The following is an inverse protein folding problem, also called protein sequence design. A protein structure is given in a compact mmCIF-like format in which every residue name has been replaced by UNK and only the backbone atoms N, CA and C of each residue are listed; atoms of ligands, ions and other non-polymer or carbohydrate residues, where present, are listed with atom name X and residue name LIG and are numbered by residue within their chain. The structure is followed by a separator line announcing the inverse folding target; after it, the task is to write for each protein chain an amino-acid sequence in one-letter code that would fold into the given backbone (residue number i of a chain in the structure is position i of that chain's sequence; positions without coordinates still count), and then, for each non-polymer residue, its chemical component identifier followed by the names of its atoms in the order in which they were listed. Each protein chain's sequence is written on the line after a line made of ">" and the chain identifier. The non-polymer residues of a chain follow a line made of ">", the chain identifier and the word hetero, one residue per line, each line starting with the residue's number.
data_IF_284257212751
#
_entry.id   IF_284257212751
#
_cell.length_a   1.000
_cell.length_b   1.000
_cell.length_c   1.000
_cell.angle_alpha   90.00
_cell.angle_beta   90.00
_cell.angle_gamma   90.00
#
_symmetry.space_group_name_H-M   'P 1'
#
loop_
_entity.id
_entity.type
_entity.pdbx_description
1 polymer ?
#
# COMPACT_ATOMS: atom_id res chain seq x y z
N UNK A 1 6.72 -19.43 -10.52
CA UNK A 1 6.43 -20.51 -9.22
C UNK A 1 6.60 -22.15 -9.83
N UNK A 2 6.75 -23.02 -9.22
CA UNK A 2 6.67 -24.27 -9.27
C UNK A 2 6.08 -24.79 -10.55
N UNK A 3 6.83 -25.60 -11.87
CA UNK A 3 5.67 -25.39 -12.75
C UNK A 3 5.90 -24.34 -13.92
N UNK A 4 6.12 -23.08 -13.85
CA UNK A 4 6.89 -22.12 -14.64
C UNK A 4 7.48 -22.23 -15.71
N UNK A 5 7.28 -21.72 -16.62
CA UNK A 5 8.34 -21.27 -17.70
C UNK A 5 9.52 -20.92 -18.26
N UNK A 6 10.93 -20.86 -17.77
CA UNK A 6 12.06 -19.99 -17.90
C UNK A 6 12.12 -20.04 -19.55
N UNK A 7 12.00 -19.18 -20.26
CA UNK A 7 11.88 -18.94 -21.83
C UNK A 7 13.61 -18.31 -21.78
N UNK A 8 14.76 -19.16 -22.69
CA UNK A 8 15.71 -18.87 -23.17
C UNK A 8 15.94 -18.74 -24.42
N UNK A 9 16.81 -17.74 -24.78
CA UNK A 9 17.20 -17.57 -26.13
C UNK A 9 18.59 -17.91 -26.76
N UNK A 10 19.18 -18.45 -27.82
CA UNK A 10 20.54 -18.23 -28.03
C UNK A 10 20.46 -17.87 -29.01
N UNK A 11 21.81 -17.04 -29.39
CA UNK A 11 21.82 -16.50 -30.64
C UNK A 11 23.95 -16.93 -30.55
N UNK A 12 24.18 -17.48 -31.49
CA UNK A 12 25.40 -17.62 -31.80
C UNK A 12 26.04 -16.29 -33.42
N UNK A 13 26.97 -15.93 -33.07
CA UNK A 13 27.84 -15.40 -34.40
C UNK A 13 29.20 -15.65 -34.37
N UNK A 14 29.77 -16.26 -35.94
CA UNK A 14 31.00 -16.33 -35.73
C UNK A 14 31.52 -15.44 -37.18
N UNK A 15 32.67 -15.06 -36.90
CA UNK A 15 33.28 -14.27 -37.74
C UNK A 15 34.27 -14.84 -38.94
N UNK A 16 34.07 -16.22 -38.46
CA UNK A 16 34.81 -17.06 -40.07
C UNK A 16 33.92 -18.50 -39.91
N UNK A 17 33.35 -18.69 -41.25
CA UNK A 17 32.48 -19.80 -41.14
C UNK A 17 30.98 -19.93 -40.27
N UNK A 18 30.33 -21.32 -40.59
CA UNK A 18 29.13 -21.55 -39.46
C UNK A 18 29.25 -21.79 -37.76
N UNK A 19 28.58 -22.06 -37.12
CA UNK A 19 27.93 -22.80 -35.67
C UNK A 19 27.59 -24.14 -36.70
N UNK A 20 28.01 -24.93 -36.45
CA UNK A 20 27.47 -26.31 -36.27
C UNK A 20 27.31 -27.27 -35.45
N UNK A 21 27.09 -26.75 -34.20
CA UNK A 21 26.51 -27.04 -32.84
C UNK A 21 26.50 -25.92 -31.89
N UNK A 22 25.57 -26.27 -30.75
CA UNK A 22 25.35 -25.62 -29.66
C UNK A 22 24.72 -26.45 -28.28
N UNK A 23 25.31 -26.45 -27.30
CA UNK A 23 25.27 -26.83 -26.20
C UNK A 23 24.23 -25.89 -25.06
N UNK A 24 23.14 -26.23 -24.62
CA UNK A 24 22.56 -25.46 -23.62
C UNK A 24 22.51 -26.68 -22.42
N UNK A 25 23.03 -25.67 -21.20
CA UNK A 25 22.87 -26.52 -20.01
C UNK A 25 22.12 -25.27 -19.10
N UNK A 26 21.38 -25.62 -18.03
CA UNK A 26 20.84 -25.15 -17.15
C UNK A 26 20.61 -25.46 -15.65
N UNK A 27 21.35 -25.33 -14.91
CA UNK A 27 21.53 -25.68 -13.86
C UNK A 27 22.51 -27.31 -13.62
N UNK A 28 23.61 -26.64 -14.39
CA UNK A 28 24.51 -28.06 -14.66
C UNK A 28 24.05 -29.16 -16.08
N UNK A 29 22.60 -29.63 -15.71
CA UNK A 29 21.71 -30.19 -16.98
C UNK A 29 22.03 -30.30 -18.60
N UNK A 30 22.19 -30.90 -19.14
CA UNK A 30 22.33 -30.78 -20.47
C UNK A 30 20.93 -30.79 -21.10
N UNK A 31 20.73 -29.64 -21.99
CA UNK A 31 19.34 -29.33 -23.25
C UNK A 31 19.36 -30.25 -24.11
N UNK A 32 19.06 -31.86 -24.40
CA UNK A 32 19.16 -32.54 -25.62
C UNK A 32 18.42 -31.61 -26.77
N UNK A 33 17.35 -30.98 -26.60
CA UNK A 33 16.73 -30.80 -27.85
C UNK A 33 17.33 -29.45 -28.13
N UNK A 34 18.65 -28.72 -27.73
CA UNK A 34 19.21 -27.88 -28.25
C UNK A 34 20.54 -27.99 -28.70
N UNK A 35 20.64 -27.99 -30.13
CA UNK A 35 21.92 -29.07 -30.42
C UNK A 35 22.68 -27.03 -31.82
N UNK A 36 21.95 -26.64 -31.64
CA UNK A 36 22.11 -25.32 -32.95
C UNK A 36 21.35 -23.75 -32.34
N UNK A 37 21.86 -23.09 -33.05
CA UNK A 37 22.24 -21.66 -32.98
C UNK A 37 21.31 -20.54 -34.23
N UNK A 38 20.43 -19.92 -33.75
CA UNK A 38 19.91 -19.36 -32.98
C UNK A 38 18.27 -20.54 -32.41
N UNK A 39 18.26 -20.40 -31.39
CA UNK A 39 16.93 -21.16 -30.88
C UNK A 39 16.24 -20.43 -29.61
N UNK A 40 14.99 -21.02 -29.64
CA UNK A 40 14.08 -20.87 -28.46
C UNK A 40 13.81 -21.55 -27.34
N UNK A 41 14.10 -21.77 -26.21
CA UNK A 41 14.00 -23.37 -25.53
C UNK A 41 12.75 -22.56 -24.36
N UNK A 42 12.16 -23.55 -23.89
CA UNK A 42 11.22 -23.27 -22.76
C UNK A 42 11.13 -24.47 -21.58
N UNK A 43 12.63 -23.67 -20.64
CA UNK A 43 12.69 -24.87 -19.69
C UNK A 43 11.30 -24.72 -18.99
N UNK A 44 11.22 -25.71 -18.37
CA UNK A 44 10.22 -25.90 -17.10
C UNK A 44 10.99 -26.13 -16.07
N UNK A 45 10.33 -25.20 -15.05
CA UNK A 45 11.17 -24.88 -13.50
C UNK A 45 10.69 -26.53 -13.09
N UNK A 46 11.41 -27.11 -12.04
CA UNK A 46 10.95 -28.15 -11.48
C UNK A 46 9.78 -28.08 -10.23
N UNK A 47 8.89 -28.62 -9.88
CA UNK A 47 8.33 -28.19 -8.96
C UNK A 47 8.66 -28.01 -7.46
N UNK A 48 10.11 -28.67 -7.10
CA UNK A 48 10.47 -28.33 -6.25
C UNK A 48 11.86 -27.43 -5.92
N UNK A 49 12.01 -26.35 -7.40
CA UNK A 49 12.66 -25.72 -7.39
C UNK A 49 12.75 -24.67 -6.08
N UNK A 50 14.12 -24.52 -5.48
CA UNK A 50 14.38 -23.49 -4.29
C UNK A 50 14.68 -22.07 -5.54
N UNK A 51 14.40 -21.03 -4.42
CA UNK A 51 15.03 -19.85 -4.86
C UNK A 51 16.33 -19.95 -5.10
N UNK A 52 16.93 -18.81 -5.30
CA UNK A 52 18.15 -18.83 -5.38
C UNK A 52 18.76 -18.62 -7.16
N UNK A 53 20.43 -18.63 -7.35
CA UNK A 53 20.75 -18.29 -8.57
C UNK A 53 20.45 -19.89 -9.51
N UNK A 54 19.63 -19.49 -10.85
CA UNK A 54 19.72 -20.45 -11.63
C UNK A 54 21.05 -20.24 -12.98
N UNK A 55 22.46 -21.08 -13.07
CA UNK A 55 22.99 -20.54 -14.20
C UNK A 55 22.75 -21.37 -15.66
N UNK A 56 22.42 -21.05 -16.46
CA UNK A 56 22.33 -21.20 -17.79
C UNK A 56 23.98 -20.69 -18.72
N UNK A 57 24.07 -22.12 -19.46
CA UNK A 57 25.62 -21.92 -19.98
C UNK A 57 25.12 -22.55 -21.58
N UNK A 58 25.36 -21.99 -22.10
CA UNK A 58 26.00 -22.11 -24.18
C UNK A 58 27.22 -22.11 -24.01
N UNK A 59 27.35 -23.05 -24.97
CA UNK A 59 28.59 -23.12 -25.49
C UNK A 59 28.49 -23.64 -27.12
N UNK A 60 28.93 -23.31 -27.93
CA UNK A 60 29.20 -23.44 -29.30
C UNK A 60 30.35 -23.38 -30.01
N UNK A 61 30.17 -24.64 -31.14
CA UNK A 61 31.45 -24.76 -31.72
C UNK A 61 30.97 -24.59 -33.37
N UNK A 62 32.05 -23.78 -33.78
CA UNK A 62 31.85 -22.86 -35.11
C UNK A 62 32.74 -24.29 -36.04
N UNK A 63 32.79 -24.60 -37.37
CA UNK A 63 33.19 -25.20 -38.46
C UNK A 63 34.42 -25.89 -38.46
N UNK A 64 34.99 -24.88 -38.00
CA UNK A 64 37.35 -24.92 -37.82
C UNK A 64 36.97 -25.55 -36.07
N UNK A 65 36.50 -26.06 -35.45
CA UNK A 65 36.41 -26.77 -34.40
C UNK A 65 36.78 -25.82 -33.04
N UNK A 66 36.60 -24.45 -33.02
CA UNK A 66 36.66 -23.72 -32.30
C UNK A 66 35.31 -23.64 -31.53
N UNK A 67 35.11 -23.39 -30.37
CA UNK A 67 34.78 -23.47 -29.16
C UNK A 67 34.27 -22.06 -28.44
N UNK A 68 32.98 -21.26 -28.44
CA UNK A 68 33.02 -20.23 -27.56
C UNK A 68 31.93 -20.21 -26.56
N UNK A 69 31.99 -19.77 -25.00
CA UNK A 69 30.91 -20.19 -24.05
C UNK A 69 30.43 -18.63 -23.55
N UNK A 70 29.22 -18.73 -23.48
CA UNK A 70 28.70 -17.65 -22.20
C UNK A 70 27.85 -18.59 -21.50
N UNK A 71 27.96 -17.74 -20.19
CA UNK A 71 26.78 -17.76 -18.87
C UNK A 71 26.27 -16.73 -18.83
N UNK A 72 24.81 -16.90 -18.01
CA UNK A 72 24.12 -16.15 -17.49
C UNK A 72 23.40 -16.27 -16.33
N UNK A 73 23.34 -15.76 -15.40
CA UNK A 73 22.79 -16.33 -14.12
C UNK A 73 21.15 -15.70 -13.97
N UNK A 74 20.69 -16.19 -13.81
CA UNK A 74 19.16 -16.21 -13.59
C UNK A 74 18.52 -16.24 -11.96
N UNK A 75 17.91 -15.34 -11.69
CA UNK A 75 17.96 -14.61 -10.08
C UNK A 75 16.25 -15.33 -9.83
N UNK A 76 16.32 -16.53 -9.28
CA UNK A 76 14.76 -17.25 -9.27
C UNK A 76 14.48 -16.78 -7.93
N UNK A 77 13.05 -15.88 -7.81
CA UNK A 77 12.74 -15.72 -6.66
C UNK A 77 11.11 -16.51 -6.41
N UNK A 78 11.10 -17.23 -5.47
CA UNK A 78 9.77 -17.83 -4.96
C UNK A 78 8.98 -16.81 -4.69
N UNK A 79 7.90 -17.10 -5.98
CA UNK A 79 6.26 -16.07 -5.50
C UNK A 79 6.38 -17.14 -4.23
N UNK A 80 6.28 -16.56 -3.31
CA UNK A 80 5.03 -17.29 -2.06
C UNK A 80 4.02 -17.15 -1.86
N UNK A 81 3.48 -15.87 -3.12
CA UNK A 81 2.28 -15.74 -3.28
C UNK A 81 2.49 -14.20 -2.31
N UNK A 82 1.01 -13.56 -1.40
CA UNK A 82 1.29 -12.72 -0.72
C UNK A 82 1.51 -13.40 0.94
N UNK A 83 2.61 -12.57 1.38
CA UNK A 83 3.08 -12.94 2.20
C UNK A 83 2.11 -12.14 3.91
N UNK A 84 1.80 -13.12 4.31
CA UNK A 84 1.29 -12.52 5.68
C UNK A 84 2.04 -11.58 5.96
N UNK A 85 1.13 -9.96 6.29
CA UNK A 85 1.76 -8.53 7.11
C UNK A 85 2.65 -9.29 8.07
N UNK A 86 4.08 -8.60 8.32
CA UNK A 86 4.03 -8.84 9.65
C UNK A 86 3.82 -7.09 10.22
N UNK A 87 3.30 -7.94 11.57
CA UNK A 87 2.53 -6.89 12.34
C UNK A 87 3.55 -6.64 13.65
N UNK A 88 3.27 -6.35 14.39
CA UNK A 88 4.04 -5.37 15.64
C UNK A 88 3.04 -4.29 16.42
N UNK A 89 3.84 -4.14 17.58
CA UNK A 89 3.20 -3.00 18.23
C UNK A 89 4.39 -1.80 18.57
N UNK A 90 3.99 -0.40 18.20
CA UNK A 90 4.78 0.76 18.93
C UNK A 90 3.84 1.56 20.29
N UNK A 91 5.06 2.06 21.38
CA UNK A 91 4.27 2.79 22.25
C UNK A 91 4.23 4.07 22.25
N UNK A 92 3.29 4.87 22.17
CA UNK A 92 3.76 6.45 22.52
C UNK A 92 4.53 7.21 23.55
N UNK A 93 5.35 7.43 23.70
CA UNK A 93 5.98 7.83 24.86
C UNK A 93 5.69 9.15 25.93
N UNK A 94 4.34 9.78 25.19
CA UNK A 94 3.51 11.00 25.00
C UNK A 94 2.89 11.02 26.52
N UNK A 95 1.89 9.59 25.83
CA UNK A 95 1.04 9.29 27.02
C UNK A 95 1.02 7.39 27.21
N UNK A 96 1.40 7.21 27.05
CA UNK A 96 2.26 6.00 27.07
C UNK A 96 0.98 4.72 26.51
N UNK A 97 0.38 5.39 25.23
CA UNK A 97 -0.61 4.57 24.50
C UNK A 97 -0.20 3.31 23.51
N UNK A 98 -0.30 2.36 23.33
CA UNK A 98 0.00 1.33 22.65
C UNK A 98 -0.52 0.94 21.56
N UNK A 99 0.30 1.19 20.45
CA UNK A 99 -0.38 0.77 18.95
C UNK A 99 -0.44 -0.31 18.19
N UNK A 100 -1.41 -0.73 17.14
CA UNK A 100 -0.55 -1.92 16.46
C UNK A 100 0.28 -1.25 15.11
N UNK A 101 1.18 -2.16 14.68
CA UNK A 101 1.41 -1.39 13.77
C UNK A 101 1.60 -2.72 12.67
N UNK A 102 2.35 -2.39 11.16
CA UNK A 102 2.15 -3.17 10.00
C UNK A 102 3.47 -3.08 8.71
N UNK A 103 4.22 -3.97 8.71
CA UNK A 103 4.78 -3.65 7.53
C UNK A 103 4.59 -3.92 6.47
N UNK A 104 4.72 -2.95 5.43
CA UNK A 104 3.72 -3.13 4.28
C UNK A 104 5.07 -2.61 3.31
N UNK A 105 5.41 -3.46 2.36
CA UNK A 105 6.84 -3.64 1.70
C UNK A 105 8.32 -3.15 2.90
N UNK A 106 8.28 -1.77 2.41
CA UNK A 106 9.58 -1.00 2.96
C UNK A 106 8.99 -0.20 3.82
N UNK A 107 7.69 0.03 4.28
CA UNK A 107 7.45 1.16 5.32
C UNK A 107 6.50 0.36 6.40
N UNK A 108 6.20 0.88 7.62
CA UNK A 108 5.85 0.20 8.75
C UNK A 108 5.04 1.66 8.91
N UNK A 109 3.38 1.24 9.01
CA UNK A 109 3.07 1.94 9.28
C UNK A 109 1.82 1.65 10.56
N UNK A 110 1.18 2.47 11.49
CA UNK A 110 0.01 2.18 12.36
C UNK A 110 -0.39 1.24 11.87
N UNK A 111 -1.02 0.49 12.43
CA UNK A 111 -2.67 -0.12 12.13
C UNK A 111 -3.83 0.29 12.90
N UNK A 112 -3.58 1.63 13.43
CA UNK A 112 -4.76 2.23 13.92
C UNK A 112 -4.91 3.49 13.67
N UNK A 113 -6.01 4.43 14.21
CA UNK A 113 -5.31 6.13 13.89
C UNK A 113 -5.15 6.13 15.19
N UNK A 114 -4.33 7.52 15.35
CA UNK A 114 -3.18 8.24 16.01
C UNK A 114 -4.60 8.62 17.51
N UNK A 115 -4.21 8.72 18.71
CA UNK A 115 -5.39 8.91 20.02
C UNK A 115 -4.72 10.18 20.46
N UNK A 116 -3.63 10.20 20.28
CA UNK A 116 -2.77 11.32 21.23
C UNK A 116 -3.55 12.54 21.42
N UNK A 117 -4.41 13.19 22.25
CA UNK A 117 -5.36 14.22 22.44
C UNK A 117 -5.22 15.22 23.82
N UNK A 118 -4.47 16.26 23.22
CA UNK A 118 -3.72 17.03 24.24
C UNK A 118 -4.58 17.54 24.71
N UNK A 119 -6.03 18.77 24.12
CA UNK A 119 -7.24 18.93 24.21
C UNK A 119 -8.10 18.24 23.54
N UNK A 120 -9.59 19.05 23.78
CA UNK A 120 -10.69 18.29 23.37
C UNK A 120 -11.12 20.25 22.44
N UNK A 121 -11.69 20.00 21.40
CA UNK A 121 -11.98 21.32 20.87
C UNK A 121 -13.42 21.25 20.55
N UNK A 122 -14.20 22.17 20.48
CA UNK A 122 -15.74 22.13 19.78
C UNK A 122 -15.73 23.19 18.57
N UNK A 123 -15.27 24.25 18.69
CA UNK A 123 -15.40 24.89 17.77
C UNK A 123 -14.79 24.40 16.41
N UNK A 124 -14.49 25.09 15.42
CA UNK A 124 -13.71 24.65 14.29
C UNK A 124 -12.50 25.93 13.94
N UNK A 125 -11.89 25.87 13.14
CA UNK A 125 -10.42 26.73 12.54
C UNK A 125 -10.14 26.05 11.66
N UNK A 126 -9.52 26.79 10.19
CA UNK A 126 -8.33 26.62 9.53
C UNK A 126 -7.31 27.36 9.94
N UNK A 127 -6.94 28.01 11.14
CA UNK A 127 -5.89 28.45 11.24
C UNK A 127 -5.35 28.11 12.93
N UNK A 128 -6.66 27.96 13.27
CA UNK A 128 -5.82 27.38 14.84
C UNK A 128 -6.09 25.96 15.09
N UNK A 129 -4.65 25.02 15.83
CA UNK A 129 -4.83 23.66 16.25
C UNK A 129 -6.23 23.17 16.69
N UNK A 130 -7.15 22.75 16.54
CA UNK A 130 -7.94 22.00 16.74
C UNK A 130 -8.21 20.46 16.96
N UNK A 131 -8.79 19.62 18.18
CA UNK A 131 -8.86 17.86 18.67
C UNK A 131 -9.85 17.99 18.82
N UNK A 132 -10.60 16.81 17.87
CA UNK A 132 -11.70 16.84 18.49
C UNK A 132 -11.85 14.53 18.45
N UNK A 133 -13.08 14.26 19.38
CA UNK A 133 -13.39 13.01 19.60
C UNK A 133 -14.78 12.89 18.52
N UNK A 134 -14.86 11.55 17.59
CA UNK A 134 -16.51 11.23 16.91
C UNK A 134 -17.77 11.71 17.56
N UNK A 135 -18.08 12.66 17.00
CA UNK A 135 -19.56 13.00 17.45
C UNK A 135 -19.55 14.26 18.36
N UNK A 136 -18.61 14.96 18.72
CA UNK A 136 -18.14 15.93 19.69
C UNK A 136 -18.09 14.91 21.49
N UNK A 137 -18.22 13.78 21.94
CA UNK A 137 -18.20 13.09 22.44
C UNK A 137 -17.12 13.71 23.65
N UNK A 138 -17.29 13.81 24.92
CA UNK A 138 -16.71 14.48 25.89
C UNK A 138 -15.97 13.26 26.26
N UNK A 139 -14.49 13.20 25.81
CA UNK A 139 -12.88 12.64 25.94
C UNK A 139 -13.25 11.97 27.33
N UNK A 140 -13.36 13.13 28.55
CA UNK A 140 -13.30 12.58 29.99
C UNK A 140 -14.18 11.64 30.44
N UNK A 141 -15.35 11.14 29.91
CA UNK A 141 -16.27 10.40 30.15
C UNK A 141 -15.73 9.01 29.60
N UNK A 142 -16.73 7.34 30.12
CA UNK A 142 -16.34 6.51 29.20
C UNK A 142 -17.07 6.40 28.28
N UNK A 143 -17.77 7.36 27.89
CA UNK A 143 -18.80 6.99 26.22
C UNK A 143 -17.46 7.90 25.13
N UNK A 144 -17.01 8.60 25.42
CA UNK A 144 -16.09 9.78 24.76
C UNK A 144 -14.69 9.09 24.83
N UNK A 145 -14.53 8.64 26.35
CA UNK A 145 -13.38 7.63 25.72
C UNK A 145 -13.16 6.14 24.96
N UNK A 146 -14.52 5.48 24.90
CA UNK A 146 -14.76 4.35 24.07
C UNK A 146 -14.57 4.72 22.25
N UNK A 147 -15.11 6.29 22.21
CA UNK A 147 -14.95 6.34 20.51
C UNK A 147 -13.62 6.64 20.70
N UNK A 148 -13.10 7.38 21.32
CA UNK A 148 -11.73 8.28 20.96
C UNK A 148 -10.64 6.60 20.68
N UNK A 149 -11.08 5.65 21.57
CA UNK A 149 -10.44 4.18 21.60
C UNK A 149 -10.06 3.62 20.23
N UNK A 150 -11.87 3.82 19.74
CA UNK A 150 -12.77 2.79 18.28
C UNK A 150 -12.12 3.69 17.10
N UNK A 151 -12.18 4.84 17.65
CA UNK A 151 -11.76 5.21 15.75
C UNK A 151 -10.68 6.78 15.83
N UNK A 152 -10.17 6.59 17.00
CA UNK A 152 -8.79 7.95 17.28
C UNK A 152 -9.27 8.84 17.47
N UNK A 153 -8.13 10.00 17.42
CA UNK A 153 -8.80 11.75 17.37
C UNK A 153 -8.64 11.67 16.38
N UNK A 154 -9.15 13.49 15.96
CA UNK A 154 -9.86 14.03 14.67
C UNK A 154 -8.42 15.25 14.96
N UNK A 155 -7.84 15.94 13.79
CA UNK A 155 -6.94 16.92 13.82
C UNK A 155 -7.85 17.45 12.54
N UNK A 156 -7.10 18.99 12.63
CA UNK A 156 -7.52 19.69 11.72
C UNK A 156 -6.44 19.78 11.35
N UNK A 157 -5.95 20.12 9.90
CA UNK A 157 -4.92 20.80 9.45
C UNK A 157 -3.71 21.55 10.45
N UNK A 158 -4.21 22.56 10.79
CA UNK A 158 -3.06 23.02 12.23
C UNK A 158 -2.50 22.05 13.18
N UNK A 159 -3.45 21.32 13.59
CA UNK A 159 -3.45 20.55 14.48
C UNK A 159 -2.59 19.40 14.26
N UNK A 160 -2.79 18.94 13.22
CA UNK A 160 -1.96 17.50 12.26
C UNK A 160 -0.45 18.05 12.54
N UNK A 161 -0.33 19.14 11.74
CA UNK A 161 1.11 19.61 11.23
C UNK A 161 1.70 20.03 12.24
N UNK A 162 1.42 20.60 13.37
CA UNK A 162 2.35 21.24 14.52
C UNK A 162 2.48 22.63 14.27
N UNK A 163 2.31 23.39 13.37
CA UNK A 163 2.91 24.65 12.31
C UNK A 163 3.79 24.16 11.37
N UNK A 164 3.99 22.93 11.05
CA UNK A 164 4.73 22.97 9.64
C UNK A 164 4.00 23.36 9.02
N UNK A 165 4.49 23.89 8.06
CA UNK A 165 3.84 24.27 6.56
C UNK A 165 3.17 22.81 5.69
N UNK A 166 2.56 23.13 4.78
CA UNK A 166 1.84 21.59 3.59
C UNK A 166 2.94 21.87 2.57
N UNK A 167 3.39 20.43 2.02
CA UNK A 167 4.52 20.25 1.52
C UNK A 167 4.48 20.04 0.16
N UNK A 168 5.13 20.48 -0.95
CA UNK A 168 4.72 20.08 -2.34
C UNK A 168 4.92 18.89 -2.64
N UNK A 169 4.20 18.01 -3.74
CA UNK A 169 4.48 16.71 -4.00
C UNK A 169 5.39 15.66 -4.31
N UNK A 170 6.38 16.74 -4.61
CA UNK A 170 7.78 16.06 -4.65
C UNK A 170 9.06 16.62 -3.63
N UNK A 171 8.42 16.80 -2.45
CA UNK A 171 9.04 16.90 -1.40
C UNK A 171 9.16 15.57 -0.81
N UNK A 172 10.39 15.43 -0.40
CA UNK A 172 10.75 14.57 0.85
C UNK A 172 10.93 14.75 2.06
N UNK A 173 10.68 16.00 2.35
CA UNK A 173 10.78 15.59 3.99
C UNK A 173 9.37 16.04 4.42
N UNK A 174 9.68 14.68 5.62
CA UNK A 174 9.00 14.35 6.49
C UNK A 174 8.71 14.92 7.59
N UNK A 175 7.26 15.25 7.76
CA UNK A 175 6.72 16.12 8.55
C UNK A 175 6.35 15.34 10.20
N UNK A 176 7.12 15.41 11.40
CA UNK A 176 6.50 14.96 12.51
C UNK A 176 5.04 14.93 12.52
N UNK A 177 4.87 16.64 12.73
CA UNK A 177 3.89 16.85 13.21
C UNK A 177 3.04 16.78 14.45
N UNK A 178 1.98 15.69 14.47
CA UNK A 178 0.99 15.40 15.59
C UNK A 178 1.96 14.13 16.10
N UNK A 179 2.36 13.08 14.87
CA UNK A 179 3.19 11.93 15.56
C UNK A 179 3.58 11.41 16.34
N UNK A 180 4.36 10.30 17.05
CA UNK A 180 5.62 10.62 18.31
C UNK A 180 6.74 10.65 17.63
N UNK A 181 8.21 10.46 18.57
CA UNK A 181 8.86 10.40 17.94
C UNK A 181 9.47 9.68 16.94
N UNK A 182 10.38 10.00 16.18
CA UNK A 182 10.45 8.72 14.77
C UNK A 182 9.51 8.46 14.30
N UNK A 183 8.26 8.89 13.99
CA UNK A 183 6.94 8.72 12.95
C UNK A 183 6.74 9.93 12.59
N UNK A 184 6.56 10.36 11.20
CA UNK A 184 5.42 11.65 10.35
C UNK A 184 4.46 11.06 10.07
N UNK A 185 3.76 12.29 9.43
CA UNK A 185 2.07 12.20 9.10
C UNK A 185 2.57 12.02 7.59
N UNK A 186 2.19 11.02 6.77
CA UNK A 186 2.57 10.64 5.33
C UNK A 186 2.56 11.89 4.14
N UNK A 187 2.81 11.72 2.89
CA UNK A 187 3.10 12.54 1.90
C UNK A 187 2.00 11.59 1.03
N UNK A 188 1.27 12.20 0.26
CA UNK A 188 0.96 11.43 -0.76
C UNK A 188 1.32 10.33 -1.35
N UNK A 189 2.78 10.74 -1.40
CA UNK A 189 3.31 9.59 -2.72
C UNK A 189 3.94 8.36 -1.77
N UNK A 190 3.88 8.48 -0.18
CA UNK A 190 3.74 7.57 0.25
C UNK A 190 3.01 6.76 0.35
N UNK A 191 1.78 7.54 0.29
CA UNK A 191 0.37 6.70 0.08
C UNK A 191 0.53 6.09 -1.23
N UNK A 192 0.93 6.55 -2.30
CA UNK A 192 1.02 6.00 -3.24
C UNK A 192 1.84 4.71 -3.20
N UNK A 193 2.67 4.60 -2.71
CA UNK A 193 3.95 3.52 -2.71
C UNK A 193 3.37 2.70 -1.71
N UNK A 194 2.31 2.68 -0.61
CA UNK A 194 1.59 1.83 -0.35
C UNK A 194 0.68 1.10 -1.02
N UNK A 195 0.11 2.23 -1.87
CA UNK A 195 -1.29 1.51 -3.16
C UNK A 195 -0.46 0.56 -3.85
N UNK A 196 0.63 1.05 -4.20
CA UNK A 196 1.40 0.10 -5.30
C UNK A 196 1.75 -1.45 -4.60
N UNK A 197 2.37 -1.18 -3.46
CA UNK A 197 2.72 -2.37 -2.64
C UNK A 197 1.31 -3.05 -2.92
N UNK A 198 0.49 -2.76 -2.98
CA UNK A 198 -0.47 -3.76 -2.34
C UNK A 198 -1.01 -4.76 -3.71
N UNK A 199 -0.75 -3.94 -5.03
CA UNK A 199 -0.99 -4.21 -6.26
C UNK A 199 -0.13 -5.23 -6.63
N UNK A 200 1.26 -4.77 -6.26
CA UNK A 200 2.48 -5.57 -6.54
C UNK A 200 2.64 -7.11 -5.52
N UNK A 201 2.29 -7.04 -3.93
CA UNK A 201 1.81 -8.12 -3.17
C UNK A 201 0.69 -9.02 -3.77
N UNK A 202 -0.37 -8.90 -4.54
CA UNK A 202 -1.44 -8.96 -4.97
C UNK A 202 -2.14 -9.50 -4.27
N UNK A 203 -2.34 -8.26 -3.14
CA UNK A 203 -3.12 -8.25 -1.72
C UNK A 203 -4.78 -7.45 -2.61
N UNK A 204 -4.59 -6.41 -3.25
CA UNK A 204 -5.96 -5.99 -3.86
C UNK A 204 -6.82 -7.16 -4.58
N UNK A 205 -8.06 -6.61 -4.37
CA UNK A 205 -9.31 -7.70 -4.42
C UNK A 205 -9.39 -7.85 -5.89
N UNK A 206 -10.06 -9.18 -6.46
CA UNK A 206 -10.31 -9.57 -7.57
C UNK A 206 -11.30 -9.70 -8.26
N UNK A 207 -11.97 -9.47 -9.89
CA UNK A 207 -12.82 -9.79 -9.90
C UNK A 207 -12.51 -11.07 -11.10
N UNK A 208 -13.44 -12.58 -10.92
CA UNK A 208 -13.42 -13.59 -11.35
C UNK A 208 -11.69 -13.89 -11.22
N UNK A 209 -11.09 -13.65 -10.82
CA UNK A 209 -9.62 -13.90 -10.55
C UNK A 209 -8.58 -13.37 -10.86
N UNK A 210 -9.07 -12.03 -11.41
CA UNK A 210 -8.41 -10.71 -12.00
C UNK A 210 -8.05 -9.89 -10.90
N UNK A 211 -7.02 -9.68 -10.61
CA UNK A 211 -6.67 -8.47 -9.31
C UNK A 211 -7.15 -7.19 -10.32
N UNK A 212 -8.17 -6.43 -9.47
CA UNK A 212 -8.37 -5.05 -9.76
C UNK A 212 -7.39 -4.10 -9.11
N UNK A 213 -6.71 -3.72 -9.67
CA UNK A 213 -5.13 -2.62 -9.53
C UNK A 213 -6.10 -1.07 -8.77
N UNK A 214 -7.29 -0.78 -9.10
CA UNK A 214 -8.07 -0.10 -8.24
C UNK A 214 -8.56 -0.46 -7.21
N UNK A 215 -8.95 -1.24 -6.95
CA UNK A 215 -9.44 -2.24 -5.48
C UNK A 215 -8.77 -2.20 -4.36
N UNK A 216 -7.32 -1.68 -4.19
CA UNK A 216 -6.26 -1.36 -2.86
C UNK A 216 -7.24 -1.34 -1.81
N UNK A 217 -7.99 -0.41 -1.62
CA UNK A 217 -8.75 -0.16 -0.57
C UNK A 217 -9.35 -1.24 0.53
N UNK A 218 -10.12 -2.18 -0.38
CA UNK A 218 -10.56 -3.08 0.39
C UNK A 218 -9.74 -4.07 0.99
N UNK A 219 -8.27 -4.22 0.97
CA UNK A 219 -6.88 -4.99 0.94
C UNK A 219 -6.74 -4.08 2.25
N UNK A 220 -6.65 -2.46 2.62
CA UNK A 220 -6.52 -1.59 3.36
C UNK A 220 -7.60 -1.39 4.81
N UNK A 221 -9.24 -1.63 4.15
CA UNK A 221 -10.06 -1.35 4.69
C UNK A 221 -10.21 -2.28 5.62
N UNK A 222 -11.07 -2.24 7.71
CA UNK A 222 -11.48 -3.48 8.37
C UNK A 222 -12.55 -3.60 7.76
N UNK A 223 -12.84 -5.04 8.96
CA UNK A 223 -13.67 -5.87 8.27
C UNK A 223 -15.31 -5.87 9.15
N UNK A 224 -15.05 -4.70 9.27
CA UNK A 224 -16.43 -4.62 10.20
C UNK A 224 -16.22 -2.93 10.08
N UNK A 225 -17.77 -2.33 10.74
CA UNK A 225 -18.13 -0.78 10.94
C UNK A 225 -18.49 -0.42 9.30
N UNK A 226 -18.37 -0.48 8.49
CA UNK A 226 -18.40 -0.10 6.92
C UNK A 226 -20.02 -0.42 6.13
N UNK A 227 -20.93 0.44 5.73
CA UNK A 227 -21.91 0.44 5.38
C UNK A 227 -21.98 0.71 3.98
N UNK A 228 -23.06 0.43 3.41
CA UNK A 228 -23.60 0.63 1.79
C UNK A 228 -24.76 1.64 2.01
N UNK A 229 -24.81 2.63 1.26
CA UNK A 229 -26.16 3.82 1.68
C UNK A 229 -27.03 2.61 1.38
N UNK A 230 -28.17 3.07 1.62
CA UNK A 230 -30.04 2.30 1.58
C UNK A 230 -30.09 2.27 -0.13
N UNK A 231 -30.20 2.98 -0.73
CA UNK A 231 -30.38 3.59 -2.12
C UNK A 231 -28.98 3.31 -3.22
N UNK A 232 -28.58 2.82 -3.08
CA UNK A 232 -27.99 1.96 -4.50
C UNK A 232 -28.20 1.93 -5.27
N UNK A 233 -28.21 2.35 -6.27
CA UNK A 233 -28.87 2.17 -7.66
C UNK A 233 -28.43 1.02 -8.71
N UNK A 234 -27.21 1.10 -8.41
CA UNK A 234 -26.28 -0.51 -9.00
C UNK A 234 -26.45 -1.43 -7.55
N UNK A 235 -26.13 -3.19 -8.15
CA UNK A 235 -25.72 -3.78 -7.59
C UNK A 235 -24.27 -3.64 -7.38
N UNK A 236 -24.05 -4.28 -5.72
CA UNK A 236 -22.79 -3.70 -5.31
C UNK A 236 -21.47 -4.68 -5.87
N UNK A 237 -20.73 -4.19 -6.29
CA UNK A 237 -19.64 -5.45 -6.90
C UNK A 237 -18.55 -5.59 -5.71
N UNK A 238 -18.36 -7.20 -6.20
CA UNK A 238 -17.53 -7.88 -5.12
C UNK A 238 -16.12 -6.63 -4.43
N UNK A 239 -15.83 -5.50 -5.70
CA UNK A 239 -14.62 -4.83 -4.96
C UNK A 239 -14.90 -3.63 -4.12
N UNK A 240 -16.01 -3.67 -3.61
CA UNK A 240 -16.48 -2.53 -2.70
C UNK A 240 -16.23 -2.86 -1.65
N UNK A 241 -15.67 -2.28 -1.18
CA UNK A 241 -15.53 -2.39 0.66
C UNK A 241 -16.73 -2.80 2.05
N UNK A 242 -17.47 -2.00 1.48
CA UNK A 242 -18.73 -2.50 2.14
C UNK A 242 -19.24 -3.73 1.60
N UNK A 243 -18.85 -4.09 0.99
CA UNK A 243 -19.68 -5.45 0.78
C UNK A 243 -18.89 -7.04 0.36
N UNK A 244 -18.78 -7.99 1.25
CA UNK A 244 -18.54 -9.00 1.65
C UNK A 244 -17.04 -8.65 3.04
N UNK A 245 -17.61 -7.95 3.35
CA UNK A 245 -16.56 -6.82 4.66
C UNK A 245 -15.70 -7.83 4.86
N UNK A 246 -15.86 -9.00 5.16
CA UNK A 246 -15.01 -10.60 6.08
C UNK A 246 -13.62 -10.49 4.89
N UNK A 247 -13.76 -10.21 3.85
CA UNK A 247 -12.98 -10.49 2.55
C UNK A 247 -11.86 -9.38 2.51
N UNK A 248 -11.93 -8.12 3.71
CA UNK A 248 -11.45 -7.16 3.83
C UNK A 248 -9.95 -7.18 4.49
N UNK A 249 -8.88 -6.25 4.85
CA UNK A 249 -8.34 -6.23 5.56
C UNK A 249 -6.87 -7.47 5.36
N UNK A 250 -7.05 -7.56 4.12
CA UNK A 250 -5.61 -8.42 3.75
C UNK A 250 -4.37 -7.81 3.92
N UNK A 251 -3.95 -6.63 4.63
CA UNK A 251 -2.93 -6.15 4.93
C UNK A 251 -2.98 -5.70 6.35
N UNK A 252 -3.84 -6.18 7.21
CA UNK A 252 -4.12 -6.07 8.60
C UNK A 252 -3.47 -4.50 8.90
N UNK A 253 -4.11 -3.66 7.64
CA UNK A 253 -3.61 -2.46 7.75
C UNK A 253 -4.88 -1.78 8.84
N UNK A 254 -6.44 -2.59 8.83
CA UNK A 254 -7.34 -2.12 9.48
C UNK A 254 -8.01 -0.56 9.45
N UNK A 255 -8.35 -0.06 8.11
CA UNK A 255 -8.64 1.11 8.06
C UNK A 255 -10.10 1.59 8.28
N UNK A 256 -10.63 2.02 9.13
CA UNK A 256 -12.07 2.13 9.79
C UNK A 256 -12.81 3.37 9.48
N UNK A 257 -14.25 3.20 8.94
CA UNK A 257 -14.78 4.21 8.29
C UNK A 257 -15.06 5.38 9.70
N UNK A 258 -14.30 6.45 9.40
CA UNK A 258 -14.49 6.88 10.36
C UNK A 258 -15.50 8.33 10.40
N UNK A 259 -15.55 8.36 8.67
CA UNK A 259 -16.13 9.73 8.12
C UNK A 259 -14.87 10.84 8.62
N UNK A 260 -15.53 12.10 8.47
CA UNK A 260 -14.76 13.35 9.10
C UNK A 260 -15.67 14.59 9.40
N UNK A 261 -15.27 15.60 10.36
CA UNK A 261 -15.39 16.54 10.84
C UNK A 261 -15.54 17.54 10.09
N UNK A 262 -16.41 18.05 9.67
CA UNK A 262 -16.96 19.57 8.85
C UNK A 262 -16.55 20.92 9.31
N UNK A 263 -15.89 21.88 8.63
CA UNK A 263 -15.44 22.97 8.97
C UNK A 263 -16.57 23.85 8.57
N UNK A 264 -17.46 23.91 7.73
CA UNK A 264 -18.80 24.81 7.50
C UNK A 264 -20.06 23.41 7.37
N UNK A 265 -20.95 24.48 7.25
CA UNK A 265 -22.29 23.49 6.95
C UNK A 265 -22.95 23.07 8.37
N UNK A 266 -24.44 23.11 8.51
CA UNK A 266 -25.37 22.66 9.49
C UNK A 266 -24.87 21.20 9.92
N UNK A 267 -24.25 20.34 9.53
CA UNK A 267 -23.99 18.74 9.78
C UNK A 267 -22.30 19.15 10.19
N UNK A 268 -21.80 18.80 12.11
CA UNK A 268 -20.37 18.50 12.01
C UNK A 268 -19.96 17.24 11.82
N UNK A 269 -20.71 16.12 11.56
CA UNK A 269 -19.95 14.85 11.12
C UNK A 269 -20.82 14.38 9.97
N UNK A 270 -19.93 14.16 9.05
CA UNK A 270 -20.37 13.43 7.60
C UNK A 270 -19.64 12.38 7.51
N UNK A 271 -20.53 11.65 6.40
CA UNK A 271 -19.83 10.13 5.98
C UNK A 271 -19.77 9.11 7.24
N UNK A 272 -20.08 9.25 8.50
CA UNK A 272 -19.40 8.44 9.17
C UNK A 272 -19.92 6.85 9.01
N UNK A 273 -19.17 5.65 8.99
CA UNK A 273 -19.85 4.16 8.36
C UNK A 273 -19.60 4.25 7.12
N UNK A 274 -19.65 5.24 6.34
CA UNK A 274 -19.89 4.98 4.53
C UNK A 274 -17.84 5.49 3.85
N UNK A 275 -17.11 6.23 4.49
CA UNK A 275 -16.28 6.55 4.44
C UNK A 275 -14.69 6.70 5.54
N UNK A 276 -14.32 6.42 5.15
CA UNK A 276 -12.53 6.22 5.78
C UNK A 276 -11.85 7.50 5.47
N UNK A 277 -10.96 8.54 6.10
CA UNK A 277 -9.69 9.61 5.38
C UNK A 277 -8.98 9.93 6.55
N UNK A 278 -8.16 10.22 5.59
CA UNK A 278 -6.78 10.92 6.75
C UNK A 278 -5.78 11.56 5.64
N UNK A 279 -5.21 12.56 7.01
CA UNK A 279 -4.61 13.41 5.94
C UNK A 279 -3.04 12.97 6.07
N UNK A 280 -3.01 13.40 4.98
CA UNK A 280 -1.07 13.68 4.49
C UNK A 280 -1.12 14.83 4.70
N UNK A 281 0.75 15.29 4.50
CA UNK A 281 1.39 16.26 4.64
C UNK A 281 1.07 17.07 3.48
N UNK A 282 0.79 16.85 2.18
CA UNK A 282 0.87 17.09 1.38
C UNK A 282 -0.17 18.56 0.86
N UNK A 283 0.72 19.41 0.24
CA UNK A 283 -0.37 20.59 -0.58
C UNK A 283 -1.55 20.45 -1.78
N UNK A 284 -2.53 20.96 -1.13
CA UNK A 284 -3.48 20.80 -2.67
C UNK A 284 -2.65 21.40 -3.78
N UNK A 285 -2.70 20.94 -5.27
CA UNK A 285 -2.75 21.09 -6.52
C UNK A 285 -2.93 22.35 -6.86
N UNK A 286 -4.36 22.57 -6.90
CA UNK A 286 -5.43 23.35 -7.16
C UNK A 286 -5.93 24.42 -6.29
N UNK A 287 -5.42 24.25 -4.99
CA UNK A 287 -5.40 25.25 -4.03
C UNK A 287 -4.26 25.07 -2.76
N UNK A 288 -3.31 25.56 -2.95
CA UNK A 288 -1.49 25.59 -2.11
C UNK A 288 -2.34 25.08 -0.49
N UNK A 289 -3.19 26.31 -0.15
CA UNK A 289 -3.88 26.43 0.96
C UNK A 289 -4.10 25.03 1.84
N UNK A 290 -4.73 24.28 0.56
CA UNK A 290 -5.79 23.36 1.52
C UNK A 290 -4.93 21.91 1.62
N UNK A 291 -5.10 20.75 1.78
CA UNK A 291 -4.50 19.67 2.37
C UNK A 291 -4.74 18.79 1.33
N UNK A 292 -4.20 17.54 1.22
CA UNK A 292 -5.03 16.28 0.24
C UNK A 292 -4.63 15.55 1.36
N UNK A 293 -5.90 14.91 1.44
CA UNK A 293 -6.64 13.78 2.28
C UNK A 293 -6.09 12.79 1.57
N UNK A 294 -5.95 11.25 2.18
CA UNK A 294 -6.50 9.98 1.08
C UNK A 294 -7.52 9.77 1.95
N UNK A 295 -8.58 8.98 1.31
CA UNK A 295 -9.58 8.37 1.30
C UNK A 295 -10.63 6.82 0.78
N UNK A 296 -11.20 6.88 1.56
CA UNK A 296 -11.61 5.53 0.41
C UNK A 296 -13.05 5.63 1.42
N UNK A 297 -14.13 4.97 0.31
CA UNK A 297 -15.20 4.71 0.38
C UNK A 297 -15.76 3.31 0.44
N UNK A 298 -17.10 3.06 1.16
CA UNK A 298 -17.90 1.93 1.39
C UNK A 298 -18.43 1.40 -0.44
N UNK A 299 -18.46 1.88 -1.14
CA UNK A 299 -18.95 1.93 -2.66
C UNK A 299 -17.96 2.24 -3.71
N UNK A 300 -16.53 1.69 -3.36
CA UNK A 300 -15.78 1.16 -4.42
C UNK A 300 -14.70 0.73 -3.69
N UNK A 301 -13.43 0.40 -4.61
CA UNK A 301 -12.48 -0.40 -3.48
C UNK A 301 -10.72 1.07 -3.77
N UNK A 302 -11.44 1.59 -3.84
CA UNK A 302 -10.15 3.04 -4.37
C UNK A 302 -9.52 3.47 -3.06
N UNK A 303 -8.24 3.45 -3.00
CA UNK A 303 -7.58 4.58 -1.79
C UNK A 303 -7.68 6.04 -2.89
N UNK A 304 -8.47 7.03 -2.78
CA UNK A 304 -8.57 8.09 -3.58
C UNK A 304 -7.07 8.81 -2.65
N UNK A 305 -6.28 9.40 -3.60
CA UNK A 305 -5.43 10.57 -3.59
C UNK A 305 -5.55 11.87 -4.48
N UNK A 306 -5.79 12.10 -4.68
CA UNK A 306 -7.18 13.42 -5.29
C UNK A 306 -7.52 14.12 -5.17
N UNK A 307 -8.11 14.15 -3.71
CA UNK A 307 -9.23 15.21 -3.25
C UNK A 307 -8.37 16.58 -2.25
N UNK A 308 -8.99 17.41 -2.32
CA UNK A 308 -8.30 18.40 -1.40
C UNK A 308 -9.56 19.05 -0.49
N UNK A 309 -8.76 19.23 0.51
CA UNK A 309 -9.85 19.48 1.49
C UNK A 309 -9.66 20.93 2.74
N UNK A 310 -9.97 21.66 3.35
CA UNK A 310 -10.14 23.07 3.83
C UNK A 310 -9.15 22.73 5.11
N UNK A 311 -8.65 23.22 5.29
CA UNK A 311 -7.45 22.81 6.81
C UNK A 311 -8.23 22.84 7.73
N UNK A 312 -9.54 23.22 8.26
CA UNK A 312 -10.57 23.43 9.08
C UNK A 312 -11.34 22.00 8.82
N UNK A 313 -10.91 21.44 8.32
CA UNK A 313 -11.96 19.60 8.36
C UNK A 313 -11.32 18.92 9.59
N UNK A 314 -11.51 18.17 10.25
CA UNK A 314 -11.04 16.93 10.78
C UNK A 314 -11.16 15.66 10.70
N UNK A 315 -9.82 15.22 10.74
CA UNK A 315 -9.60 14.04 9.76
C UNK A 315 -8.80 13.37 10.95
N UNK A 316 -8.49 11.84 10.53
CA UNK A 316 -7.56 10.92 11.21
C UNK A 316 -6.12 11.06 11.05
N UNK A 317 -5.24 10.74 11.96
CA UNK A 317 -3.81 10.60 11.60
C UNK A 317 -3.49 9.52 11.67
N UNK A 318 -2.67 8.66 10.89
CA UNK A 318 -2.11 7.29 10.39
C UNK A 318 -0.59 7.75 10.50
N UNK A 319 0.20 7.51 11.40
CA UNK A 319 1.89 8.03 11.30
C UNK A 319 2.27 6.71 10.44
N UNK A 320 3.20 6.94 9.57
CA UNK A 320 4.75 6.09 9.03
C UNK A 320 5.71 6.35 9.77
N UNK A 321 6.58 5.53 10.05
CA UNK A 321 7.71 5.13 10.39
C UNK A 321 9.05 5.82 9.78
N UNK A 322 10.26 6.70 10.12
CA UNK A 322 10.96 7.26 9.63
C UNK A 322 12.20 6.35 8.90
#
# INVERSE_FOLDING_TARGET
>A
RAGEKLFIRGYGKTDHGQIVSAELKVAGSVIPDVTTVPFYYGYSLPEDQAAGELKVELTVQGETGVTASTSSTVILAIDLGPQPPKVGTMTDSRDGIVYKTVQLGNQLWMAENLRYLPQQDYDVSSTDPKYYVMLDYDATTELGQGFLDAYGAYYNVPAALRGHALQSMESTQKIQGVCPEGWHIPSITEWRNLAQYVVDAKMAASINGVVDETAVGKALASTTMWKLPFDTEDAPLPTWIGEAMEENNATQFNGIPTGFRACAGEEAWMDLTYSAGWWSSTAGVAMSDFAMPVRMWATDGVLGTSSEFNPGVGLPVRCLKD
#
